data_IF_634508874502
#
_entry.id   IF_634508874502
#
_cell.length_a   1.000
_cell.length_b   1.000
_cell.length_c   1.000
_cell.angle_alpha   90.00
_cell.angle_beta   90.00
_cell.angle_gamma   90.00
#
_symmetry.space_group_name_H-M   'P 1'
#
loop_
_entity.id
_entity.type
_entity.pdbx_description
1 polymer ?
#
# COMPACT_ATOMS: atom_id res chain seq x y z
N UNK A 1 -4.91 12.88 -23.35
CA UNK A 1 -4.47 13.06 -21.86
C UNK A 1 -3.68 12.05 -21.76
N UNK A 2 -2.79 12.53 -21.18
CA UNK A 2 -0.71 12.27 -21.31
C UNK A 2 -1.00 10.77 -20.96
N UNK A 3 -1.04 9.58 -21.73
CA UNK A 3 -0.39 8.55 -21.81
C UNK A 3 1.58 8.56 -21.32
N UNK A 4 1.29 9.03 -19.88
CA UNK A 4 2.63 9.25 -19.77
C UNK A 4 2.92 7.64 -19.44
N UNK A 5 3.73 7.14 -20.25
CA UNK A 5 4.68 5.68 -20.15
C UNK A 5 4.84 5.36 -18.38
N UNK A 6 3.87 4.04 -17.98
CA UNK A 6 3.96 3.47 -16.94
C UNK A 6 5.46 3.62 -16.68
N UNK A 7 6.28 2.89 -17.52
CA UNK A 7 7.60 2.83 -17.55
C UNK A 7 8.34 3.90 -16.92
N UNK A 8 8.16 5.17 -17.94
CA UNK A 8 8.87 6.55 -17.60
C UNK A 8 8.17 6.95 -15.76
N UNK A 9 6.82 7.27 -15.36
CA UNK A 9 7.01 6.94 -14.17
C UNK A 9 7.74 6.08 -13.36
N UNK A 10 7.59 5.15 -13.20
CA UNK A 10 8.37 4.01 -12.78
C UNK A 10 10.14 4.68 -12.62
N UNK A 11 10.86 4.72 -13.92
CA UNK A 11 11.98 5.57 -13.96
C UNK A 11 11.89 6.84 -12.70
N UNK A 12 10.78 7.29 -13.03
CA UNK A 12 10.89 8.52 -12.29
C UNK A 12 10.89 8.65 -11.00
N UNK A 13 10.21 7.51 -10.38
CA UNK A 13 9.96 7.05 -9.00
C UNK A 13 11.45 6.14 -8.18
N UNK A 14 11.76 5.67 -9.13
CA UNK A 14 12.99 4.96 -8.70
C UNK A 14 13.80 5.90 -8.73
N UNK A 15 13.93 6.73 -9.34
CA UNK A 15 15.24 7.85 -9.00
C UNK A 15 14.50 8.93 -7.74
N UNK A 16 13.83 9.05 -7.68
CA UNK A 16 13.19 9.80 -7.02
C UNK A 16 13.17 9.01 -5.24
N UNK A 17 13.24 7.70 -4.94
CA UNK A 17 13.71 7.19 -4.20
C UNK A 17 15.16 6.83 -3.73
N UNK A 18 15.81 7.40 -4.71
CA UNK A 18 17.77 7.06 -4.52
C UNK A 18 18.19 8.43 -4.03
N UNK A 19 16.78 9.61 -4.20
CA UNK A 19 17.07 10.54 -3.01
C UNK A 19 17.00 10.92 -1.55
N UNK A 20 17.77 10.77 -1.11
CA UNK A 20 17.77 10.99 0.26
C UNK A 20 16.96 12.47 0.85
N UNK A 21 15.72 11.48 1.00
CA UNK A 21 15.17 13.09 1.41
C UNK A 21 14.83 12.83 3.20
N UNK A 22 14.53 13.10 4.36
CA UNK A 22 14.52 13.28 5.71
C UNK A 22 13.56 11.65 6.03
N UNK A 23 13.00 11.02 4.93
CA UNK A 23 12.65 9.80 5.38
C UNK A 23 13.57 8.68 5.26
N UNK A 24 14.71 8.94 3.81
CA UNK A 24 15.86 8.37 4.02
C UNK A 24 17.68 8.59 5.36
N UNK A 25 17.03 9.06 5.88
CA UNK A 25 17.67 10.11 6.47
C UNK A 25 18.76 11.13 6.34
N UNK A 26 18.36 11.71 5.04
CA UNK A 26 18.61 13.18 4.81
C UNK A 26 17.50 14.20 5.43
N UNK A 27 18.22 15.08 4.58
CA UNK A 27 17.77 16.77 4.37
C UNK A 27 16.32 16.43 4.52
N UNK A 28 15.75 17.33 4.46
CA UNK A 28 13.95 17.41 4.04
C UNK A 28 14.56 17.84 2.57
N UNK A 29 13.58 16.88 1.72
CA UNK A 29 13.54 17.41 -0.02
C UNK A 29 11.91 17.51 0.03
N UNK A 30 11.72 18.54 -0.88
CA UNK A 30 10.50 18.89 -1.15
C UNK A 30 10.13 17.91 -1.81
N UNK A 31 10.79 17.52 -3.19
CA UNK A 31 10.35 16.72 -4.07
C UNK A 31 10.13 15.26 -3.98
N UNK A 32 10.74 14.43 -2.40
CA UNK A 32 10.29 13.49 -1.93
C UNK A 32 9.79 13.45 -0.93
N UNK A 33 9.61 14.61 -0.12
CA UNK A 33 9.07 14.38 1.53
C UNK A 33 7.93 14.72 1.01
N UNK A 34 7.70 16.10 0.43
CA UNK A 34 5.83 16.83 0.59
C UNK A 34 4.77 16.42 0.20
N UNK A 35 4.16 16.15 0.63
CA UNK A 35 2.79 15.30 0.60
C UNK A 35 2.46 15.84 -1.11
N UNK A 36 2.47 17.02 -1.86
CA UNK A 36 2.71 17.41 -3.26
C UNK A 36 3.92 17.24 -3.70
N UNK A 37 4.92 16.70 -3.57
CA UNK A 37 6.15 16.37 -3.85
C UNK A 37 6.34 15.77 -5.39
N UNK A 38 7.19 15.39 -6.28
CA UNK A 38 7.18 14.92 -7.08
C UNK A 38 6.64 13.62 -7.17
N UNK A 39 7.50 12.56 -6.01
CA UNK A 39 7.07 11.40 -6.01
C UNK A 39 6.15 11.39 -5.38
N UNK A 40 4.91 11.99 -4.69
CA UNK A 40 3.52 11.90 -4.37
C UNK A 40 2.47 11.80 -5.89
N UNK A 41 3.40 12.63 -6.69
CA UNK A 41 2.45 12.96 -7.80
C UNK A 41 2.66 11.67 -8.72
N UNK A 42 4.02 11.25 -8.63
CA UNK A 42 4.44 9.31 -9.89
C UNK A 42 3.58 8.65 -9.22
N UNK A 43 3.91 8.38 -7.75
CA UNK A 43 3.61 7.59 -7.46
C UNK A 43 1.76 7.05 -7.01
N UNK A 44 1.32 8.23 -7.07
CA UNK A 44 -0.76 8.71 -7.47
C UNK A 44 -0.62 7.76 -8.52
N UNK A 45 -0.05 8.90 -9.77
CA UNK A 45 0.12 7.90 -11.19
C UNK A 45 0.09 6.51 -11.44
N UNK A 46 1.23 6.30 -11.12
CA UNK A 46 1.34 4.81 -10.75
C UNK A 46 0.24 3.61 -10.05
N UNK A 47 -0.23 4.36 -9.23
CA UNK A 47 -1.28 3.58 -8.07
C UNK A 47 -2.22 3.99 -8.90
N UNK A 48 -3.01 4.83 -10.14
CA UNK A 48 -3.46 4.44 -10.55
C UNK A 48 -4.22 3.67 -11.73
N UNK A 49 -2.78 4.29 -12.25
CA UNK A 49 -2.27 3.05 -13.63
C UNK A 49 -2.26 1.79 -12.83
N UNK A 50 -1.75 0.63 -12.03
CA UNK A 50 -0.94 -0.15 -12.40
C UNK A 50 -2.12 -0.64 -10.62
N UNK A 51 -3.13 -0.07 -10.06
CA UNK A 51 -4.15 -0.10 -8.95
C UNK A 51 -5.09 -0.98 -9.65
N UNK A 52 -5.49 -1.30 -10.86
CA UNK A 52 -6.60 -1.81 -11.75
C UNK A 52 -6.68 -2.82 -11.28
N UNK A 53 -7.94 -3.62 -10.67
CA UNK A 53 -8.28 -5.14 -10.55
C UNK A 53 -7.87 -5.63 -12.05
N UNK A 54 -6.99 -6.61 -11.44
CA UNK A 54 -6.36 -7.77 -12.40
C UNK A 54 -4.90 -7.55 -12.91
N UNK A 55 -4.58 -6.41 -12.68
CA UNK A 55 -2.78 -5.86 -12.85
C UNK A 55 -2.23 -7.60 -12.13
N UNK A 56 -1.08 -7.94 -12.48
CA UNK A 56 -0.34 -9.23 -11.82
C UNK A 56 0.52 -7.91 -10.65
N UNK A 57 0.81 -8.70 -10.06
CA UNK A 57 1.55 -8.02 -8.62
C UNK A 57 2.92 -7.95 -8.75
N UNK A 58 3.21 -8.73 -9.70
CA UNK A 58 4.77 -8.71 -10.53
C UNK A 58 5.03 -7.29 -11.40
N UNK A 59 3.76 -6.87 -11.97
CA UNK A 59 4.08 -5.73 -12.50
C UNK A 59 4.29 -4.27 -11.55
N UNK A 60 3.36 -4.46 -10.58
CA UNK A 60 3.67 -3.47 -9.35
C UNK A 60 5.29 -3.10 -9.13
N UNK A 61 5.81 -4.77 -8.33
CA UNK A 61 6.90 -5.07 -8.27
C UNK A 61 7.84 -4.44 -8.73
N UNK A 62 7.68 -4.61 -10.11
CA UNK A 62 8.79 -4.25 -11.29
C UNK A 62 9.13 -2.66 -11.67
N UNK A 63 8.38 -2.30 -11.33
CA UNK A 63 7.18 -0.77 -11.60
C UNK A 63 8.25 0.11 -10.14
N UNK A 64 6.76 -0.18 -9.81
CA UNK A 64 7.50 0.54 -8.02
C UNK A 64 8.94 0.02 -7.13
N UNK A 65 9.20 -1.01 -7.70
CA UNK A 65 10.39 -2.20 -6.40
C UNK A 65 9.79 -2.57 -5.39
N UNK A 66 10.39 -2.41 -4.76
CA UNK A 66 10.06 -3.58 -3.53
C UNK A 66 9.51 -3.05 -2.40
N UNK A 67 8.17 -2.94 -1.70
CA UNK A 67 7.03 -2.06 -1.16
C UNK A 67 8.00 -1.82 0.19
N UNK A 68 7.52 -0.96 0.42
CA UNK A 68 8.41 -0.71 1.87
C UNK A 68 7.84 -1.61 3.00
N UNK A 69 6.40 -1.96 3.26
CA UNK A 69 5.79 -2.89 3.78
C UNK A 69 4.87 -3.79 3.22
N UNK A 70 5.19 -5.04 3.75
CA UNK A 70 3.95 -6.16 2.76
C UNK A 70 3.29 -6.83 4.31
N UNK A 71 2.09 -6.65 4.21
CA UNK A 71 1.31 -6.90 5.59
C UNK A 71 -0.25 -7.57 4.95
N UNK A 72 -0.31 -8.74 5.54
CA UNK A 72 -1.69 -9.22 5.21
C UNK A 72 -3.16 -8.51 5.53
N UNK A 73 -2.84 -7.26 6.62
CA UNK A 73 -3.92 -6.63 6.85
C UNK A 73 -3.08 -5.13 6.82
N UNK A 74 -4.06 -3.96 6.39
CA UNK A 74 -3.97 -2.72 6.74
C UNK A 74 -4.07 -2.27 7.92
N UNK A 75 -4.68 -2.56 8.78
CA UNK A 75 -5.10 -2.36 10.41
C UNK A 75 -4.25 -2.14 11.21
N UNK A 76 -3.37 -1.18 11.46
CA UNK A 76 -2.18 -0.88 11.67
C UNK A 76 -2.84 -0.08 13.61
N UNK A 77 -3.97 -0.83 13.57
CA UNK A 77 -4.88 -1.41 15.16
C UNK A 77 -5.01 -1.87 16.39
N UNK A 78 -4.40 -3.13 15.67
CA UNK A 78 -4.89 -4.27 16.47
C UNK A 78 -3.86 -5.49 16.21
N UNK A 79 -2.51 -5.24 16.66
CA UNK A 79 -2.04 -6.38 17.38
C UNK A 79 -3.18 -7.43 18.39
N UNK A 80 -4.03 -8.09 17.74
CA UNK A 80 -4.69 -8.95 17.84
C UNK A 80 -4.30 -10.35 18.10
N UNK A 81 -3.25 -10.36 19.24
CA UNK A 81 -2.42 -11.58 19.90
C UNK A 81 -3.27 -12.87 19.57
N UNK A 82 -3.24 -13.51 18.58
CA UNK A 82 -4.17 -14.67 18.88
C UNK A 82 -3.09 -15.59 19.65
N UNK A 83 -4.28 -15.47 20.85
CA UNK A 83 -3.87 -16.24 22.11
C UNK A 83 -4.93 -17.80 21.40
N UNK A 84 -3.80 -18.93 20.92
CA UNK A 84 -4.63 -20.14 20.88
C UNK A 84 -4.93 -20.66 22.24
N UNK A 85 -6.04 -21.67 22.04
CA UNK A 85 -7.09 -22.22 21.63
C UNK A 85 -8.24 -22.65 23.18
N UNK A 86 -8.92 -22.44 23.28
CA UNK A 86 -10.12 -22.82 24.36
C UNK A 86 -11.28 -23.00 24.15
N UNK A 87 -12.23 -23.67 24.40
CA UNK A 87 -13.55 -24.22 23.76
C UNK A 87 -14.20 -22.71 24.98
N UNK A 88 -14.62 -21.67 24.65
CA UNK A 88 -15.43 -20.48 25.06
C UNK A 88 -17.19 -20.67 24.18
N UNK A 89 -18.09 -20.84 25.40
CA UNK A 89 -19.05 -20.84 25.24
C UNK A 89 -19.90 -19.55 24.91
N UNK A 90 -21.00 -20.03 23.91
CA UNK A 90 -21.29 -18.89 23.26
C UNK A 90 -22.39 -17.69 23.97
N UNK A 91 -22.02 -16.25 23.92
CA UNK A 91 -22.56 -15.31 24.91
C UNK A 91 -22.65 -13.88 23.95
N UNK A 92 -23.96 -14.04 23.42
CA UNK A 92 -24.25 -12.43 22.72
C UNK A 92 -23.78 -11.47 23.88
N UNK A 93 -23.40 -10.45 22.64
CA UNK A 93 -23.09 -9.51 23.02
C UNK A 93 -22.68 -8.37 21.75
N UNK A 94 -23.84 -7.65 21.00
CA UNK A 94 -23.68 -6.24 20.77
C UNK A 94 -22.65 -5.94 20.10
N UNK A 95 -22.33 -5.59 18.98
CA UNK A 95 -21.17 -4.67 18.17
C UNK A 95 -21.06 -5.07 16.93
N UNK A 96 -21.46 -3.86 15.53
CA UNK A 96 -21.14 -4.24 14.06
C UNK A 96 -21.02 -5.48 13.63
N UNK A 97 -22.24 -5.80 12.49
CA UNK A 97 -22.03 -6.24 11.57
C UNK A 97 -21.42 -5.23 10.50
N UNK A 98 -20.12 -5.76 10.12
CA UNK A 98 -19.61 -5.03 8.77
C UNK A 98 -17.84 -5.70 8.95
N UNK A 99 -17.61 -6.22 7.52
CA UNK A 99 -17.50 -7.07 6.77
C UNK A 99 -17.23 -8.45 6.46
N UNK A 100 -17.78 -9.64 6.42
CA UNK A 100 -17.25 -10.57 5.58
C UNK A 100 -15.96 -10.50 4.42
N UNK A 101 -14.77 -11.00 5.75
CA UNK A 101 -13.90 -11.04 4.67
C UNK A 101 -13.49 -12.78 5.11
N UNK A 102 -14.35 -13.18 4.17
CA UNK A 102 -14.53 -14.73 3.53
C UNK A 102 -12.98 -15.08 3.60
N UNK A 103 -11.92 -15.42 4.23
CA UNK A 103 -11.10 -16.53 3.37
C UNK A 103 -10.40 -16.56 2.51
N UNK A 104 -10.29 -15.46 1.54
CA UNK A 104 -9.28 -14.95 0.87
C UNK A 104 -7.75 -14.45 1.33
N UNK A 105 -6.73 -15.05 0.99
CA UNK A 105 -5.11 -14.58 1.72
C UNK A 105 -5.58 -13.57 0.84
N UNK A 106 -5.19 -12.24 1.33
CA UNK A 106 -4.86 -11.19 0.58
C UNK A 106 -3.96 -10.60 1.15
N UNK A 107 -3.06 -10.21 0.65
CA UNK A 107 -1.80 -9.21 1.02
C UNK A 107 -1.73 -7.97 0.73
N UNK A 108 -0.89 -6.84 0.84
CA UNK A 108 -0.90 -5.62 0.79
C UNK A 108 0.59 -5.25 0.79
N UNK A 109 0.79 -4.83 -0.78
CA UNK A 109 1.81 -3.60 -0.99
C UNK A 109 1.76 -2.48 -0.50
N UNK A 110 2.34 -1.95 0.53
CA UNK A 110 2.25 -0.54 1.20
C UNK A 110 3.47 0.05 0.73
N UNK A 111 3.47 1.21 0.06
CA UNK A 111 4.43 2.14 -0.21
C UNK A 111 4.40 3.11 0.29
N UNK A 112 5.54 3.70 1.16
CA UNK A 112 5.36 5.25 2.29
C UNK A 112 6.26 6.29 1.41
N UNK A 113 5.69 7.43 1.49
CA UNK A 113 5.64 8.33 0.82
C UNK A 113 5.86 9.53 2.46
N UNK A 114 4.98 9.09 3.48
CA UNK A 114 5.30 9.87 4.84
C UNK A 114 5.09 8.45 5.79
N UNK A 115 6.10 8.14 6.37
CA UNK A 115 5.37 6.51 7.11
C UNK A 115 4.30 7.15 8.44
N UNK A 116 3.35 6.01 8.33
CA UNK A 116 2.15 6.42 8.85
C UNK A 116 1.74 7.15 8.55
N UNK A 117 1.75 8.65 7.82
CA UNK A 117 0.86 9.39 7.43
C UNK A 117 0.33 8.95 6.14
N UNK A 118 1.26 9.30 5.05
CA UNK A 118 0.90 8.99 3.49
C UNK A 118 0.94 7.62 3.34
N UNK A 119 0.62 6.87 2.16
CA UNK A 119 0.78 5.58 1.86
C UNK A 119 -0.03 5.48 1.06
N UNK A 120 0.65 4.50 -0.53
CA UNK A 120 -0.33 4.32 -1.16
C UNK A 120 -0.15 2.47 -0.89
N UNK A 121 -1.23 1.97 -0.90
CA UNK A 121 -1.72 0.51 -0.86
C UNK A 121 -1.73 0.13 -1.86
N UNK A 122 -2.10 -1.60 -2.19
CA UNK A 122 -2.16 -2.22 -2.96
C UNK A 122 -2.46 -3.70 -2.72
N UNK A 123 -4.07 -4.04 -2.34
CA UNK A 123 -4.62 -5.07 -2.12
C UNK A 123 -4.47 -6.08 -3.58
N UNK A 124 -3.54 -6.99 -2.80
CA UNK A 124 -3.50 -8.24 -3.87
C UNK A 124 -3.91 -10.00 -3.05
N UNK A 125 -4.38 -10.09 -4.07
CA UNK A 125 -5.11 -11.65 -3.98
C UNK A 125 -3.82 -12.42 -3.88
N UNK A 126 -3.95 -13.39 -2.86
CA UNK A 126 -2.68 -14.34 -2.51
C UNK A 126 -2.80 -15.31 -3.37
N UNK A 127 -4.15 -15.92 -4.09
CA UNK A 127 -3.76 -16.70 -5.05
C UNK A 127 -3.53 -16.81 -6.31
N UNK A 128 -3.91 -16.17 -7.32
CA UNK A 128 -3.83 -15.23 -8.14
C UNK A 128 -2.97 -14.30 -8.31
N UNK A 129 -2.19 -13.89 -7.59
CA UNK A 129 -1.12 -12.66 -7.52
C UNK A 129 -1.40 -11.37 -8.38
N UNK A 130 -2.52 -10.88 -7.85
CA UNK A 130 -3.40 -9.86 -8.71
C UNK A 130 -4.26 -8.85 -8.47
N UNK A 131 -3.98 -7.33 -8.36
CA UNK A 131 -4.24 -6.74 -7.76
C UNK A 131 -5.54 -6.74 -7.74
N UNK A 132 -6.43 -6.79 -6.23
CA UNK A 132 -7.45 -6.78 -6.65
C UNK A 132 -8.32 -4.73 -6.36
N UNK A 133 -7.61 -3.96 -5.36
CA UNK A 133 -7.58 -3.07 -5.83
C UNK A 133 -6.40 -1.97 -4.95
N UNK A 134 -6.47 -0.85 -5.37
CA UNK A 134 -5.57 0.25 -4.63
C UNK A 134 -6.12 1.55 -4.11
N UNK A 135 -5.85 2.15 -3.28
CA UNK A 135 -5.97 3.16 -2.47
C UNK A 135 -4.91 4.25 -2.23
N UNK A 136 -4.91 5.67 -1.94
CA UNK A 136 -4.43 6.14 -1.36
C UNK A 136 -4.91 6.23 0.20
N UNK A 137 -3.79 5.78 1.29
CA UNK A 137 -3.89 6.24 2.59
C UNK A 137 -3.41 7.51 2.84
N UNK A 138 -4.56 8.22 3.82
CA UNK A 138 -3.52 9.90 4.02
C UNK A 138 -4.46 10.26 5.74
N UNK A 139 -3.14 9.92 6.51
CA UNK A 139 -3.84 10.09 7.95
C UNK A 139 -3.91 11.71 7.77
N UNK A 140 -4.96 12.89 8.54
CA UNK A 140 -4.46 14.11 8.88
C UNK A 140 -3.49 14.05 9.90
#
# INVERSE_FOLDING_TARGET
MSDENVNTLAEKYQSLRNVPGKIGGGEYDERVDSASGEKYQVMKALGDQLGLPGTPAADILSKLGKPDELTPTLDHSQASIQTMPGPAIPSSGDGNANENSANQQSFYFVYNLVPKKHYLYFKIDAVNEKVITSDWHKSD
#
